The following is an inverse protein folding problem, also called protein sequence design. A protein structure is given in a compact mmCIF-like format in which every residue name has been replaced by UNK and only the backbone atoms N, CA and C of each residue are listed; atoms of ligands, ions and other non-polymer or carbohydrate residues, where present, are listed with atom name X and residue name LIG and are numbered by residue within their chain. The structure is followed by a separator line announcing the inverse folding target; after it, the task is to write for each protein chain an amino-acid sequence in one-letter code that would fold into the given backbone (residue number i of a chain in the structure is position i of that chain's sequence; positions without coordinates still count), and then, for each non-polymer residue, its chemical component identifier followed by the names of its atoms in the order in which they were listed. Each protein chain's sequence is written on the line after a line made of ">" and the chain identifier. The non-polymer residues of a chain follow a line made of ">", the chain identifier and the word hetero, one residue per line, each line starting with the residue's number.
data_IF_327417847207
#
_entry.id   IF_327417847207
#
_cell.length_a   1.000
_cell.length_b   1.000
_cell.length_c   1.000
_cell.angle_alpha   90.00
_cell.angle_beta   90.00
_cell.angle_gamma   90.00
#
_symmetry.space_group_name_H-M   'P 1'
#
loop_
_entity.id
_entity.type
_entity.pdbx_description
1 polymer ?
#
# COMPACT_ATOMS: atom_id res chain seq x y z
N UNK A 1 -2.80 13.11 1.70
CA UNK A 1 -2.72 12.10 0.77
C UNK A 1 -3.48 11.27 1.68
N UNK A 2 -4.68 10.64 1.53
CA UNK A 2 -4.71 9.82 2.51
C UNK A 2 -5.04 8.19 2.35
N UNK A 3 -5.06 7.50 3.37
CA UNK A 3 -5.24 6.13 3.13
C UNK A 3 -6.44 5.81 3.22
N UNK A 4 -6.54 4.73 2.18
CA UNK A 4 -8.05 4.05 2.27
C UNK A 4 -8.78 3.39 3.64
N UNK A 5 -7.67 2.74 3.85
CA UNK A 5 -8.51 2.22 5.07
C UNK A 5 -8.84 2.81 6.94
N UNK A 6 -7.66 3.61 7.17
CA UNK A 6 -7.80 4.43 8.24
C UNK A 6 -7.58 5.69 8.08
N UNK A 7 -8.19 6.08 6.85
CA UNK A 7 -8.52 7.40 6.74
C UNK A 7 -7.51 8.92 7.33
N UNK A 8 -6.41 8.00 7.86
CA UNK A 8 -5.10 8.85 7.92
C UNK A 8 -4.51 9.42 6.73
N UNK A 9 -4.19 10.67 6.95
CA UNK A 9 -3.10 11.61 5.99
C UNK A 9 -1.78 10.88 5.91
N UNK A 10 -1.54 10.26 4.48
CA UNK A 10 -0.09 9.70 4.06
C UNK A 10 0.68 10.79 3.98
N UNK A 11 1.58 11.36 5.50
CA UNK A 11 2.71 12.21 5.55
C UNK A 11 3.97 11.83 4.36
N UNK A 12 5.32 12.46 4.20
CA UNK A 12 6.30 12.34 3.30
C UNK A 12 5.94 10.58 3.17
N UNK A 13 5.91 9.84 1.97
CA UNK A 13 5.61 9.33 1.35
C UNK A 13 6.39 7.54 1.64
N UNK A 14 6.84 7.81 2.57
CA UNK A 14 7.74 6.28 2.97
C UNK A 14 6.77 5.55 3.25
N UNK A 15 6.96 4.18 2.68
CA UNK A 15 6.07 2.82 3.05
C UNK A 15 5.04 3.05 3.19
N UNK A 16 4.36 3.45 1.60
CA UNK A 16 2.90 3.75 1.23
C UNK A 16 2.67 2.62 0.09
N UNK A 17 1.51 1.83 -0.10
CA UNK A 17 0.89 1.36 -0.95
C UNK A 17 0.15 1.38 -2.03
N UNK A 18 0.34 1.67 -3.16
CA UNK A 18 -0.82 2.02 -4.28
C UNK A 18 -1.25 0.45 -5.07
N UNK A 19 -2.51 1.14 -5.76
CA UNK A 19 -2.72 0.32 -6.32
C UNK A 19 -3.45 0.90 -7.45
N UNK A 20 -3.73 0.44 -8.97
CA UNK A 20 -3.64 1.23 -9.99
C UNK A 20 -5.41 1.86 -10.11
N UNK A 21 -6.43 0.95 -9.15
CA UNK A 21 -7.70 1.64 -8.97
C UNK A 21 -7.48 3.42 -7.99
N UNK A 22 -6.41 3.65 -8.24
CA UNK A 22 -6.20 5.37 -7.35
C UNK A 22 -6.19 5.08 -5.61
N UNK A 23 -6.30 3.28 -4.99
CA UNK A 23 -6.41 3.56 -3.52
C UNK A 23 -5.11 2.93 -2.97
N UNK A 24 -4.82 4.04 -1.90
CA UNK A 24 -3.57 4.24 -1.48
C UNK A 24 -3.37 3.91 -0.11
N UNK A 25 -2.64 2.55 0.59
CA UNK A 25 -2.45 2.11 2.29
C UNK A 25 -0.81 2.36 2.86
N UNK A 26 -1.58 2.81 4.02
CA UNK A 26 0.01 3.11 4.70
C UNK A 26 0.13 1.39 5.38
N UNK A 27 1.52 1.37 5.68
CA UNK A 27 2.13 0.37 6.22
C UNK A 27 1.49 -0.13 7.63
N UNK A 28 1.12 0.42 8.27
CA UNK A 28 0.09 -0.04 9.65
C UNK A 28 -1.33 -0.51 9.19
N UNK A 29 -2.30 -0.27 7.40
CA UNK A 29 -3.06 -0.58 7.21
C UNK A 29 -2.78 -1.91 6.19
N UNK A 30 -1.26 -1.76 5.59
CA UNK A 30 -0.68 -2.69 4.60
C UNK A 30 -0.83 -4.06 5.29
N UNK A 31 -0.52 -4.28 6.76
CA UNK A 31 -0.82 -5.57 7.43
C UNK A 31 -1.80 -6.76 7.82
N UNK A 32 -3.14 -5.28 7.43
CA UNK A 32 -4.17 -5.99 7.50
C UNK A 32 -4.89 -6.35 6.21
N UNK A 33 -3.95 -5.99 4.93
CA UNK A 33 -4.85 -6.42 4.07
C UNK A 33 -3.72 -7.01 3.10
N UNK A 34 -2.58 -7.37 3.50
CA UNK A 34 -1.63 -8.80 3.14
C UNK A 34 -2.52 -10.40 3.24
N UNK A 35 -1.97 -10.90 1.98
CA UNK A 35 -3.25 -12.11 1.99
C UNK A 35 -1.69 -13.15 2.82
N UNK A 36 -0.18 -12.30 1.73
CA UNK A 36 0.86 -13.66 2.42
C UNK A 36 1.88 -12.28 2.42
N UNK A 37 3.40 -12.92 2.31
CA UNK A 37 4.47 -12.11 2.78
C UNK A 37 5.16 -11.69 1.31
N UNK A 38 4.54 -11.65 0.28
CA UNK A 38 4.20 -10.46 -0.93
C UNK A 38 3.28 -10.27 -1.56
N UNK A 39 2.27 -10.09 -1.07
CA UNK A 39 1.05 -10.05 -1.71
C UNK A 39 -0.39 -9.49 -1.12
N UNK A 40 -0.87 -8.10 -1.56
CA UNK A 40 -2.00 -8.05 -0.46
C UNK A 40 -2.93 -7.64 -1.68
N UNK A 41 -4.64 -7.46 -0.69
CA UNK A 41 -5.92 -7.61 -1.45
C UNK A 41 -6.45 -6.40 -1.54
N UNK A 42 -6.57 -5.32 -2.07
CA UNK A 42 -6.92 -4.00 -2.47
C UNK A 42 -8.42 -4.03 -1.75
N UNK A 43 -8.54 -3.43 -0.79
CA UNK A 43 -10.18 -3.36 0.05
C UNK A 43 -10.97 -2.89 -0.80
N UNK A 44 -10.07 -1.81 -1.52
CA UNK A 44 -11.65 -1.27 -2.52
C UNK A 44 -11.58 -2.02 -4.11
N UNK A 45 -10.92 -2.91 -4.88
CA UNK A 45 -11.25 -3.12 -5.96
C UNK A 45 -11.04 -4.71 -6.15
N UNK A 46 -10.36 -4.84 -5.20
CA UNK A 46 -10.62 -6.96 -4.51
C UNK A 46 -8.95 -7.52 -5.61
N UNK A 47 -8.11 -6.50 -6.80
CA UNK A 47 -6.96 -6.86 -7.34
C UNK A 47 -6.05 -7.70 -6.28
N UNK A 48 -4.83 -8.11 -6.49
CA UNK A 48 -4.09 -8.99 -5.54
C UNK A 48 -2.58 -7.86 -6.37
N UNK A 49 -2.25 -7.00 -5.62
CA UNK A 49 -1.22 -6.69 -5.81
C UNK A 49 0.16 -6.90 -4.97
N UNK A 50 1.10 -7.33 -5.47
CA UNK A 50 2.91 -7.48 -4.88
C UNK A 50 3.39 -6.11 -4.07
N UNK A 51 3.52 -6.86 -2.84
CA UNK A 51 3.95 -5.61 -1.99
C UNK A 51 5.09 -5.08 -2.15
N UNK A 52 6.44 -5.13 -3.17
CA UNK A 52 7.77 -4.23 -3.18
C UNK A 52 7.24 -3.58 -4.46
N UNK A 53 6.29 -3.70 -5.40
CA UNK A 53 5.95 -3.34 -6.58
C UNK A 53 4.73 -2.36 -6.29
N UNK A 54 4.06 -2.66 -5.86
CA UNK A 54 3.00 -1.50 -4.94
C UNK A 54 3.84 -0.62 -4.20
N UNK A 55 5.04 -0.55 -3.53
CA UNK A 55 5.52 0.53 -2.76
C UNK A 55 5.86 1.62 -3.84
N UNK A 56 5.08 2.96 -3.45
CA UNK A 56 5.37 4.12 -4.26
C UNK A 56 6.94 5.04 -4.20
N UNK A 57 7.46 4.22 -3.13
CA UNK A 57 8.83 4.74 -2.96
C UNK A 57 9.86 3.71 -2.65
N UNK A 58 10.44 3.18 -3.07
CA UNK A 58 11.37 2.44 -3.08
C UNK A 58 12.81 2.74 -2.87
N UNK A 59 12.96 2.43 -1.82
CA UNK A 59 14.83 2.57 -1.56
C UNK A 59 15.82 1.97 -2.67
N UNK A 60 16.27 2.82 -3.91
CA UNK A 60 17.02 2.12 -4.52
C UNK A 60 18.32 1.93 -3.67
N UNK A 61 18.45 0.20 -3.46
CA UNK A 61 19.48 -0.26 -2.89
C UNK A 61 20.99 0.29 -3.92
N UNK A 62 21.45 1.12 -3.09
CA UNK A 62 23.18 1.71 -3.29
C UNK A 62 24.35 0.14 -3.18
#
# INVERSE_FOLDING_TARGET
>A
MTCFVCKKELGALLNTYYCLCDSKICDECIEKVKINEREWKCPKCGEINDLKESQLFREKSL
#
